data_IF_654148382120
#
_entry.id   IF_654148382120
#
_cell.length_a   1.000
_cell.length_b   1.000
_cell.length_c   1.000
_cell.angle_alpha   90.00
_cell.angle_beta   90.00
_cell.angle_gamma   90.00
#
_symmetry.space_group_name_H-M   'P 1'
#
loop_
_entity.id
_entity.type
_entity.pdbx_description
1 polymer ?
#
# COMPACT_ATOMS: atom_id res chain seq x y z
N UNK A 1 52.14 35.39 -5.89
CA UNK A 1 51.59 36.24 -6.98
C UNK A 1 50.69 35.39 -7.95
N UNK A 2 51.24 34.18 -9.12
CA UNK A 2 50.41 33.40 -9.67
C UNK A 2 50.27 32.36 -9.06
N UNK A 3 51.28 31.76 -7.99
CA UNK A 3 50.63 30.47 -7.43
C UNK A 3 49.67 30.53 -6.34
N UNK A 4 49.48 32.01 -5.54
CA UNK A 4 48.75 32.50 -4.83
C UNK A 4 47.20 32.10 -5.00
N UNK A 5 47.17 32.83 -6.13
CA UNK A 5 45.16 32.94 -7.23
C UNK A 5 45.34 31.50 -7.37
N UNK A 6 46.25 30.75 -7.81
CA UNK A 6 45.87 28.89 -8.08
C UNK A 6 45.19 28.81 -7.12
N UNK A 7 45.90 28.49 -5.62
CA UNK A 7 45.21 27.90 -4.24
C UNK A 7 44.43 28.62 -3.68
N UNK A 8 44.49 29.92 -3.84
CA UNK A 8 42.84 30.85 -3.79
C UNK A 8 41.94 29.93 -4.58
N UNK A 9 42.09 29.74 -5.70
CA UNK A 9 40.62 29.12 -6.81
C UNK A 9 40.55 28.09 -6.32
N UNK A 10 41.43 27.01 -6.10
CA UNK A 10 41.20 25.33 -5.35
C UNK A 10 40.75 25.38 -4.26
N UNK A 11 40.82 26.27 -3.18
CA UNK A 11 40.10 26.03 -1.93
C UNK A 11 38.73 27.00 -2.24
N UNK A 12 38.41 27.47 -2.94
CA UNK A 12 37.17 27.96 -3.25
C UNK A 12 36.00 26.92 -4.11
N UNK A 13 37.26 26.49 -4.86
CA UNK A 13 36.08 24.98 -5.52
C UNK A 13 35.97 23.65 -4.35
N UNK A 14 37.31 23.89 -3.57
CA UNK A 14 36.65 22.86 -2.45
C UNK A 14 35.72 22.92 -1.48
N UNK A 15 35.68 24.41 -1.03
CA UNK A 15 34.17 24.96 -0.38
C UNK A 15 33.37 24.95 -1.52
N UNK A 16 33.06 24.76 -2.44
CA UNK A 16 31.58 24.80 -3.13
C UNK A 16 31.38 23.24 -3.58
N UNK A 17 31.98 22.70 -3.82
CA UNK A 17 31.86 20.98 -3.56
C UNK A 17 31.21 20.33 -2.65
N UNK A 18 32.45 21.05 -1.06
CA UNK A 18 31.36 20.46 0.09
C UNK A 18 30.15 21.27 0.33
N UNK A 19 29.78 22.26 -0.06
CA UNK A 19 28.48 22.96 0.33
C UNK A 19 27.58 22.05 -1.07
N UNK A 20 27.84 21.68 -2.14
CA UNK A 20 27.19 21.00 -2.71
C UNK A 20 26.47 19.87 -2.43
N UNK A 21 27.12 19.25 -1.91
CA UNK A 21 27.65 17.60 -1.18
C UNK A 21 26.99 17.76 0.33
N UNK A 22 27.17 18.74 1.47
CA UNK A 22 25.94 19.12 1.93
C UNK A 22 24.36 19.30 1.81
N UNK A 23 24.32 20.09 0.88
CA UNK A 23 22.88 20.01 0.07
C UNK A 23 22.35 18.88 -0.56
N UNK A 24 22.92 18.63 -1.52
CA UNK A 24 22.55 16.74 -1.84
C UNK A 24 22.23 15.91 -0.81
N UNK A 25 23.20 15.29 0.73
CA UNK A 25 22.99 14.95 1.40
C UNK A 25 21.77 15.04 2.26
N UNK A 26 21.57 16.65 2.99
CA UNK A 26 20.54 17.16 2.86
C UNK A 26 18.83 16.67 2.48
N UNK A 27 19.19 16.81 1.02
CA UNK A 27 18.22 16.37 0.16
C UNK A 27 17.65 15.08 0.00
N UNK A 28 18.75 14.43 0.15
CA UNK A 28 18.69 12.73 -0.12
C UNK A 28 17.97 12.49 1.37
N UNK A 29 18.34 13.09 2.58
CA UNK A 29 18.09 12.85 3.93
C UNK A 29 16.35 13.49 3.73
N UNK A 30 16.20 14.33 3.49
CA UNK A 30 14.27 14.71 3.03
C UNK A 30 13.50 13.89 2.30
N UNK A 31 14.42 13.49 1.26
CA UNK A 31 13.47 12.88 0.24
C UNK A 31 13.14 10.96 1.21
N UNK A 32 14.30 10.65 1.56
CA UNK A 32 13.95 9.68 2.65
C UNK A 32 12.66 9.80 3.39
N UNK A 33 12.72 10.71 4.11
CA UNK A 33 12.08 11.30 5.29
C UNK A 33 10.67 10.97 4.68
N UNK A 34 10.38 12.02 3.34
CA UNK A 34 9.01 11.92 2.63
C UNK A 34 8.97 10.66 2.04
N UNK A 35 9.73 9.60 1.54
CA UNK A 35 8.95 8.38 1.67
C UNK A 35 8.66 7.96 2.64
N UNK A 36 9.32 8.13 3.56
CA UNK A 36 9.11 7.19 5.21
C UNK A 36 7.63 7.43 5.34
N UNK A 37 7.28 8.52 5.94
CA UNK A 37 6.47 9.53 5.74
C UNK A 37 5.05 8.96 5.24
N UNK A 38 5.25 9.25 3.88
CA UNK A 38 4.15 8.51 2.74
C UNK A 38 3.74 7.45 2.64
N UNK A 39 4.61 6.35 3.51
CA UNK A 39 4.74 4.96 3.71
C UNK A 39 3.88 4.49 4.61
N UNK A 40 3.57 5.77 5.89
CA UNK A 40 2.53 5.21 7.25
C UNK A 40 1.04 6.15 6.24
N UNK A 41 0.47 5.61 5.68
CA UNK A 41 -0.48 6.31 5.41
C UNK A 41 -1.44 7.16 6.43
N UNK A 42 -0.94 8.87 7.05
CA UNK A 42 -1.45 9.28 8.18
C UNK A 42 -3.25 9.09 8.15
N UNK A 43 -3.71 9.27 7.16
CA UNK A 43 -5.17 8.81 7.37
C UNK A 43 -5.74 7.51 7.95
N UNK A 44 -5.14 6.31 7.27
CA UNK A 44 -5.01 4.83 7.90
C UNK A 44 -4.67 5.14 9.31
N UNK A 45 -3.61 5.49 9.54
CA UNK A 45 -3.25 5.56 10.98
C UNK A 45 -4.27 6.46 11.93
N UNK A 46 -4.88 7.66 11.73
CA UNK A 46 -5.46 8.54 12.46
C UNK A 46 -6.78 7.62 12.22
N UNK A 47 -7.56 7.08 12.03
CA UNK A 47 -8.88 6.19 11.64
C UNK A 47 -8.48 4.76 12.83
N UNK A 48 -7.43 4.39 11.99
CA UNK A 48 -6.78 3.13 13.18
C UNK A 48 -7.45 3.34 14.81
N UNK A 49 -6.10 4.85 15.32
CA UNK A 49 -6.42 5.76 16.15
C UNK A 49 -7.88 5.94 17.09
N UNK A 50 -8.61 6.31 16.09
CA UNK A 50 -10.22 6.64 16.38
C UNK A 50 -11.04 5.27 16.75
N UNK A 51 -10.63 3.90 15.93
CA UNK A 51 -11.78 2.75 15.83
C UNK A 51 -10.78 2.64 17.38
N UNK A 52 -9.79 2.61 17.69
CA UNK A 52 -9.06 1.92 19.20
C UNK A 52 -9.79 2.43 20.18
N UNK A 53 -10.07 4.12 20.25
CA UNK A 53 -10.39 4.53 21.05
C UNK A 53 -11.86 4.58 21.81
N UNK A 54 -12.69 3.95 20.56
CA UNK A 54 -14.52 3.08 20.61
C UNK A 54 -14.11 1.99 21.54
N UNK A 55 -13.06 1.03 20.81
CA UNK A 55 -13.07 -0.35 21.52
C UNK A 55 -12.54 -0.09 22.81
N UNK A 56 -11.61 0.21 23.00
CA UNK A 56 -11.25 0.90 24.63
C UNK A 56 -12.24 0.83 25.61
N UNK A 57 -13.61 1.72 24.91
CA UNK A 57 -14.57 1.98 25.91
C UNK A 57 -15.57 1.10 25.82
N UNK A 58 -15.86 -0.38 24.67
CA UNK A 58 -16.85 -0.81 24.58
C UNK A 58 -16.28 -1.86 24.63
N UNK A 59 -14.88 -2.49 24.30
CA UNK A 59 -14.70 -4.21 24.52
C UNK A 59 -13.14 -4.07 24.60
N UNK A 60 -12.42 -4.22 25.81
CA UNK A 60 -11.13 -4.30 25.95
C UNK A 60 -10.18 -5.36 24.90
N UNK A 61 -10.90 -6.51 25.00
CA UNK A 61 -10.56 -8.08 24.43
C UNK A 61 -10.31 -7.66 22.51
N UNK A 62 -11.96 -7.00 22.23
CA UNK A 62 -11.42 -6.17 20.75
C UNK A 62 -10.71 -5.72 20.75
N UNK A 63 -10.46 -4.52 21.66
CA UNK A 63 -9.13 -3.11 21.74
C UNK A 63 -7.66 -4.45 21.66
N UNK A 64 -7.62 -5.17 22.41
CA UNK A 64 -6.27 -5.88 22.18
C UNK A 64 -5.98 -6.87 21.19
N UNK A 65 -6.68 -7.25 20.64
CA UNK A 65 -6.97 -7.98 19.56
C UNK A 65 -6.57 -6.77 17.83
N UNK A 66 -7.14 -5.70 18.60
CA UNK A 66 -6.90 -4.25 17.16
C UNK A 66 -5.60 -4.14 17.35
N UNK A 67 -5.18 -3.82 18.16
CA UNK A 67 -3.72 -3.42 19.41
C UNK A 67 -2.95 -4.62 18.11
N UNK A 68 -3.16 -5.85 18.29
CA UNK A 68 -2.68 -6.75 17.81
C UNK A 68 -1.59 -6.76 16.31
N UNK A 69 -2.96 -6.55 15.44
CA UNK A 69 -3.69 -6.14 13.96
C UNK A 69 -2.69 -5.74 13.50
N UNK A 70 -2.81 -4.20 13.93
CA UNK A 70 -2.62 -3.04 14.00
C UNK A 70 -1.12 -3.23 13.79
N UNK A 71 -0.07 -3.83 14.69
CA UNK A 71 0.90 -3.78 15.37
C UNK A 71 1.75 -4.43 13.94
N UNK A 72 0.79 -5.78 13.30
CA UNK A 72 1.43 -6.55 12.22
C UNK A 72 1.56 -5.74 11.30
N UNK A 73 -0.01 -4.97 10.69
CA UNK A 73 0.01 -3.58 10.10
C UNK A 73 1.03 -2.98 9.62
N UNK A 74 1.59 -2.45 10.50
CA UNK A 74 2.26 -1.40 10.87
C UNK A 74 3.94 -2.08 10.51
N UNK A 75 4.45 -2.79 11.20
CA UNK A 75 5.51 -3.57 10.84
C UNK A 75 5.94 -4.24 9.33
N UNK A 76 4.61 -5.13 9.01
CA UNK A 76 4.88 -5.24 7.51
C UNK A 76 5.03 -4.25 6.25
N UNK A 77 4.41 -3.21 6.92
CA UNK A 77 4.94 -1.44 6.15
C UNK A 77 5.77 -1.11 6.23
N UNK A 78 6.74 -1.55 6.77
CA UNK A 78 8.21 -0.97 7.51
C UNK A 78 8.91 -1.56 6.65
N UNK A 79 8.54 -3.01 6.68
CA UNK A 79 9.73 -4.07 6.26
C UNK A 79 9.49 -4.37 5.49
N UNK A 80 8.82 -4.45 4.10
CA UNK A 80 8.15 -4.72 2.67
C UNK A 80 8.96 -3.96 1.85
N UNK A 81 9.65 -2.89 2.15
CA UNK A 81 9.91 -1.89 1.42
C UNK A 81 11.10 -2.25 1.17
N UNK A 82 11.74 -3.02 1.77
CA UNK A 82 12.92 -3.95 1.36
C UNK A 82 13.42 -4.64 0.11
N UNK A 83 11.86 -5.61 -0.20
CA UNK A 83 11.99 -6.35 -0.75
C UNK A 83 10.90 -6.44 -2.45
N UNK A 84 11.40 -6.69 -2.94
CA UNK A 84 11.02 -6.19 -4.51
C UNK A 84 9.60 -6.66 -4.71
N UNK A 85 9.56 -8.16 -4.57
CA UNK A 85 8.62 -9.45 -4.46
C UNK A 85 8.30 -9.97 -3.58
N UNK A 86 7.28 -9.91 -3.19
CA UNK A 86 6.46 -11.34 -1.55
C UNK A 86 5.86 -12.30 -2.42
N UNK A 87 5.92 -13.30 -1.89
CA UNK A 87 4.85 -14.44 -1.84
C UNK A 87 3.65 -14.14 -1.81
N UNK A 88 2.44 -14.95 -2.28
CA UNK A 88 0.95 -14.77 -2.40
C UNK A 88 0.76 -15.12 -1.28
N UNK A 89 1.23 -15.54 -0.35
CA UNK A 89 0.94 -16.43 0.83
C UNK A 89 0.99 -15.23 2.14
N UNK A 90 2.25 -14.25 1.74
CA UNK A 90 2.68 -13.64 2.63
C UNK A 90 1.79 -12.34 2.35
N UNK A 91 1.73 -11.91 1.32
CA UNK A 91 0.80 -11.08 1.18
C UNK A 91 -0.54 -10.99 1.61
N UNK A 92 -1.57 -12.54 1.46
CA UNK A 92 -2.37 -12.72 2.12
C UNK A 92 -2.59 -12.71 3.77
N UNK A 93 -1.16 -13.20 4.48
CA UNK A 93 -1.11 -12.83 5.50
C UNK A 93 -1.30 -12.00 6.21
N UNK A 94 -0.69 -10.49 5.50
CA UNK A 94 -0.98 -9.11 5.76
C UNK A 94 -2.52 -8.56 5.16
N UNK A 95 -2.65 -9.02 4.28
CA UNK A 95 -3.63 -8.64 3.98
C UNK A 95 -4.88 -9.09 5.04
N UNK A 96 -4.99 -10.26 5.50
CA UNK A 96 -6.01 -10.63 6.51
C UNK A 96 -5.90 -9.87 7.64
N UNK A 97 -4.85 -8.99 8.00
CA UNK A 97 -4.80 -8.58 9.24
C UNK A 97 -4.93 -7.08 8.67
N UNK A 98 -4.97 -6.68 7.69
CA UNK A 98 -5.40 -5.33 7.01
C UNK A 98 -7.04 -5.44 6.60
N UNK A 99 -7.47 -6.73 7.04
CA UNK A 99 -9.06 -6.72 6.49
C UNK A 99 -9.65 -6.58 7.84
N UNK A 100 -8.94 -7.36 9.21
CA UNK A 100 -9.28 -7.38 10.68
C UNK A 100 -9.62 -5.42 11.08
N UNK A 101 -8.97 -4.91 10.96
CA UNK A 101 -8.94 -3.54 11.21
C UNK A 101 -9.85 -2.80 10.08
N UNK A 102 -10.20 -2.92 8.98
CA UNK A 102 -11.35 -2.52 8.34
C UNK A 102 -12.80 -2.76 8.63
N UNK A 103 -13.11 -4.38 9.17
CA UNK A 103 -13.71 -5.03 9.41
C UNK A 103 -14.43 -4.71 10.79
N UNK A 104 -13.41 -4.23 12.12
CA UNK A 104 -13.71 -3.26 13.11
C UNK A 104 -13.92 -1.99 13.00
N UNK A 105 -13.99 -1.47 11.87
CA UNK A 105 -14.53 0.45 11.66
C UNK A 105 -15.51 0.32 10.74
N UNK A 106 -15.67 -0.78 10.15
CA UNK A 106 -16.89 -0.88 9.31
C UNK A 106 -17.80 -1.75 9.20
N UNK A 107 -17.88 -2.73 10.50
CA UNK A 107 -18.63 -3.42 11.06
C UNK A 107 -19.07 -4.32 9.85
N UNK A 108 -20.44 -4.69 9.77
CA UNK A 108 -21.04 -5.20 8.88
C UNK A 108 -21.68 -5.04 7.62
N UNK A 109 -20.87 -3.46 7.30
CA UNK A 109 -21.16 -3.02 5.80
C UNK A 109 -20.01 -2.99 4.85
N UNK A 110 -19.04 -3.66 5.70
CA UNK A 110 -17.57 -4.26 4.56
C UNK A 110 -17.60 -6.10 4.82
N UNK A 111 -17.69 -6.48 3.68
CA UNK A 111 -17.54 -8.00 3.68
C UNK A 111 -16.45 -8.35 2.86
N UNK A 112 -16.10 -9.25 3.06
CA UNK A 112 -15.31 -9.89 2.13
C UNK A 112 -14.92 -11.14 1.24
N UNK A 113 -15.32 -11.74 0.48
CA UNK A 113 -15.12 -13.19 -0.36
C UNK A 113 -13.71 -13.12 -0.70
N UNK A 114 -13.04 -14.08 -0.04
CA UNK A 114 -11.38 -14.94 -0.69
C UNK A 114 -11.64 -15.75 -0.79
N UNK A 115 -11.45 -16.32 -2.37
CA UNK A 115 -10.87 -17.80 -2.41
C UNK A 115 -9.57 -17.75 -3.55
N UNK A 116 -8.59 -18.02 -2.95
CA UNK A 116 -6.91 -18.56 -3.34
C UNK A 116 -6.97 -19.42 -3.20
N UNK A 117 -6.75 -20.13 -4.29
CA UNK A 117 -6.44 -21.42 -4.77
C UNK A 117 -4.96 -21.29 -4.24
N UNK A 118 -4.49 -22.87 -3.28
CA UNK A 118 -3.07 -22.93 -2.97
C UNK A 118 -2.25 -23.64 -3.88
N UNK A 119 -2.45 -23.47 -5.05
CA UNK A 119 -1.64 -23.58 -5.96
C UNK A 119 -0.78 -22.73 -6.39
N UNK A 120 -1.59 -21.19 -6.26
CA UNK A 120 -0.62 -20.11 -6.12
C UNK A 120 0.40 -19.47 -5.30
N UNK A 121 0.03 -19.96 -3.83
CA UNK A 121 0.22 -19.31 -2.63
C UNK A 121 1.88 -19.05 -2.62
N UNK A 122 2.97 -19.58 -3.20
CA UNK A 122 4.32 -19.26 -3.31
C UNK A 122 4.69 -18.77 -4.94
N UNK A 123 3.29 -18.17 -5.50
CA UNK A 123 4.01 -17.25 -6.94
C UNK A 123 3.88 -16.08 -6.26
N UNK A 124 4.67 -14.99 -6.75
CA UNK A 124 5.48 -13.84 -6.33
C UNK A 124 4.38 -12.73 -7.02
N UNK A 125 4.11 -11.52 -6.00
CA UNK A 125 3.71 -10.25 -6.36
C UNK A 125 4.15 -8.91 -5.80
N UNK A 126 4.38 -7.83 -6.32
CA UNK A 126 4.86 -6.56 -5.24
C UNK A 126 4.38 -6.65 -3.86
N UNK A 127 4.88 -6.26 -3.25
CA UNK A 127 4.59 -6.13 -1.42
C UNK A 127 3.29 -5.11 -1.59
N UNK A 128 2.31 -4.92 -0.63
CA UNK A 128 1.16 -4.26 -0.32
C UNK A 128 0.18 -4.15 -1.49
N UNK A 129 0.31 -5.33 -2.96
CA UNK A 129 -0.52 -4.75 -4.06
C UNK A 129 -2.03 -4.79 -3.54
N UNK A 130 -2.62 -6.24 -3.02
CA UNK A 130 -3.68 -6.15 -2.10
C UNK A 130 -4.24 -5.72 -1.62
N UNK A 131 -3.63 -4.84 -0.77
CA UNK A 131 -4.02 -3.69 0.58
C UNK A 131 -4.14 -2.35 -0.73
N UNK A 132 -3.24 -2.37 -1.45
CA UNK A 132 -3.79 -0.58 -2.56
C UNK A 132 -4.91 -0.91 -3.22
N UNK A 133 -5.72 -2.74 -3.86
CA UNK A 133 -6.46 -2.95 -4.07
C UNK A 133 -7.22 -3.01 -3.34
N UNK A 134 -8.02 -3.19 -2.18
CA UNK A 134 -8.84 -3.38 -1.12
C UNK A 134 -9.32 -1.59 -0.57
N UNK A 135 -8.03 -0.82 -0.40
CA UNK A 135 -7.52 0.48 -0.30
C UNK A 135 -8.70 1.25 -1.21
N UNK A 136 -8.38 1.21 -2.64
CA UNK A 136 -9.05 1.37 -3.60
C UNK A 136 -10.48 1.47 -3.72
N UNK A 137 -11.02 0.25 -3.21
CA UNK A 137 -12.54 -0.27 -3.47
C UNK A 137 -13.41 0.47 -1.70
N UNK A 138 -12.51 0.41 -0.44
CA UNK A 138 -13.22 1.33 0.40
C UNK A 138 -13.29 3.02 0.11
N UNK A 139 -12.20 3.09 -0.44
CA UNK A 139 -12.33 4.59 -0.79
C UNK A 139 -13.04 5.21 -1.82
N UNK A 140 -13.16 4.69 -2.59
CA UNK A 140 -14.45 5.20 -3.43
C UNK A 140 -15.73 4.51 -3.68
N UNK A 141 -16.12 3.50 -2.84
CA UNK A 141 -17.55 3.24 -2.89
C UNK A 141 -18.23 3.77 -1.38
N UNK A 142 -19.23 4.40 -1.31
CA UNK A 142 -20.39 4.53 -0.22
C UNK A 142 -20.13 3.05 0.74
N UNK A 143 -19.91 2.74 1.65
CA UNK A 143 -20.12 1.72 2.84
C UNK A 143 -21.40 2.25 3.85
N UNK A 144 -22.13 1.99 4.03
CA UNK A 144 -23.40 2.32 4.91
C UNK A 144 -24.59 1.26 4.91
N UNK A 145 -25.14 1.19 6.52
CA UNK A 145 -25.80 -0.11 6.58
C UNK A 145 -26.70 -0.19 5.26
N UNK A 146 -27.47 1.23 4.49
CA UNK A 146 -28.39 0.85 3.04
C UNK A 146 -27.01 0.52 2.08
N UNK A 147 -26.24 0.20 1.99
CA UNK A 147 -25.37 -0.16 0.91
C UNK A 147 -23.85 -0.72 1.28
N UNK A 148 -24.28 -1.80 1.91
CA UNK A 148 -23.16 -2.76 2.32
C UNK A 148 -22.29 -3.24 0.83
N UNK A 149 -20.92 -2.92 1.09
CA UNK A 149 -19.87 -3.33 -0.12
C UNK A 149 -19.30 -4.68 0.36
N UNK A 150 -19.44 -5.53 -0.68
CA UNK A 150 -18.73 -6.97 -0.88
C UNK A 150 -17.36 -6.53 -1.72
N UNK A 151 -16.25 -7.12 -1.46
CA UNK A 151 -14.62 -7.05 -1.56
C UNK A 151 -14.82 -8.47 -2.43
N UNK A 152 -14.65 -8.79 -3.45
CA UNK A 152 -13.82 -10.42 -3.50
C UNK A 152 -12.51 -10.17 -3.97
N UNK A 153 -11.58 -11.40 -3.44
CA UNK A 153 -10.39 -11.48 -4.07
C UNK A 153 -10.38 -12.86 -4.24
N UNK A 154 -9.74 -13.18 -5.62
CA UNK A 154 -10.24 -14.61 -6.15
C UNK A 154 -8.84 -14.81 -6.75
N UNK A 155 -8.66 -15.60 -6.87
CA UNK A 155 -7.44 -16.27 -7.84
C UNK A 155 -7.90 -17.24 -8.89
N UNK A 156 -8.12 -16.83 -10.58
CA UNK A 156 -8.40 -17.73 -11.46
C UNK A 156 -7.04 -18.71 -12.13
N UNK A 157 -7.83 -19.43 -13.11
CA UNK A 157 -6.83 -20.58 -13.41
C UNK A 157 -5.54 -20.05 -14.51
N UNK A 158 -5.64 -18.82 -14.96
CA UNK A 158 -4.82 -18.48 -15.56
C UNK A 158 -3.39 -17.62 -14.53
N UNK A 159 -3.47 -18.19 -13.52
CA UNK A 159 -2.62 -17.44 -12.57
C UNK A 159 -2.79 -15.80 -12.45
N UNK A 160 -3.96 -15.65 -12.49
CA UNK A 160 -3.98 -13.92 -12.20
C UNK A 160 -5.02 -13.78 -10.53
N UNK A 161 -4.22 -12.71 -9.87
CA UNK A 161 -5.64 -12.24 -8.59
C UNK A 161 -6.62 -11.29 -9.10
N UNK A 162 -8.05 -11.28 -8.88
CA UNK A 162 -8.33 -10.57 -9.02
C UNK A 162 -9.25 -9.88 -8.11
N UNK A 163 -9.44 -8.19 -7.83
CA UNK A 163 -10.19 -7.53 -6.34
C UNK A 163 -11.37 -7.31 -7.57
N UNK A 164 -12.06 -7.38 -6.73
CA UNK A 164 -13.62 -6.74 -7.52
C UNK A 164 -14.36 -6.35 -6.41
N UNK A 165 -15.43 -5.34 -6.81
CA UNK A 165 -16.31 -5.01 -6.12
C UNK A 165 -17.35 -4.43 -6.46
N UNK A 166 -18.95 -4.34 -6.26
CA UNK A 166 -19.70 -3.43 -6.88
C UNK A 166 -19.52 -2.12 -7.39
N UNK A 167 -19.89 -0.92 -7.64
CA UNK A 167 -19.88 0.39 -8.13
C UNK A 167 -20.89 1.02 -7.33
N UNK A 168 -20.24 1.57 -6.52
CA UNK A 168 -21.24 2.27 -5.24
C UNK A 168 -20.89 3.85 -5.05
N UNK A 169 -20.71 4.46 -5.86
CA UNK A 169 -19.44 5.86 -5.52
C UNK A 169 -19.85 7.14 -4.95
N UNK A 170 -19.50 7.16 -4.22
CA UNK A 170 -19.76 8.24 -2.33
C UNK A 170 -20.02 9.66 -3.47
N UNK A 171 -21.01 9.70 -3.02
CA UNK A 171 -21.74 11.47 -3.15
C UNK A 171 -20.61 12.26 -3.58
N UNK A 172 -19.34 12.25 -2.20
CA UNK A 172 -18.46 13.61 -2.46
C UNK A 172 -17.58 13.17 -3.05
N UNK A 173 -16.81 13.50 -4.45
CA UNK A 173 -16.04 13.29 -4.74
C UNK A 173 -14.64 13.05 -3.90
N UNK A 174 -13.92 11.85 -3.93
CA UNK A 174 -12.78 11.21 -2.96
C UNK A 174 -11.73 11.85 -3.43
N UNK A 175 -11.01 13.24 -2.62
CA UNK A 175 -10.05 13.80 -3.37
C UNK A 175 -9.00 13.13 -3.28
N UNK A 176 -8.60 11.72 -4.08
CA UNK A 176 -8.39 10.83 -4.13
C UNK A 176 -7.36 10.88 -5.87
N UNK A 177 -6.18 11.08 -5.67
CA UNK A 177 -5.47 11.23 -7.04
C UNK A 177 -5.10 10.19 -8.25
N UNK A 178 -5.31 8.88 -7.55
CA UNK A 178 -5.53 7.50 -8.42
C UNK A 178 -4.22 7.17 -8.22
N UNK A 179 -3.03 7.69 -7.43
CA UNK A 179 -1.85 7.42 -7.60
C UNK A 179 -1.37 5.83 -7.17
N UNK A 180 -2.44 5.00 -6.23
CA UNK A 180 -2.12 4.07 -5.55
C UNK A 180 -1.87 2.66 -6.66
N UNK A 181 -3.32 3.06 -7.42
CA UNK A 181 -3.05 2.27 -9.11
C UNK A 181 -2.14 2.34 -10.09
N UNK A 182 -1.90 3.75 -9.96
CA UNK A 182 -0.89 3.84 -11.39
C UNK A 182 0.26 3.82 -10.65
N UNK A 183 0.93 3.68 -9.26
CA UNK A 183 2.04 3.37 -8.89
C UNK A 183 1.82 1.45 -8.65
N UNK A 184 0.93 0.68 -8.46
CA UNK A 184 1.18 -0.45 -8.58
C UNK A 184 1.35 -1.41 -10.25
N UNK A 185 1.05 -0.41 -11.35
CA UNK A 185 1.01 -0.59 -12.46
C UNK A 185 2.42 -0.41 -12.84
N UNK A 186 3.10 0.70 -12.52
CA UNK A 186 4.29 1.20 -12.71
C UNK A 186 5.59 0.12 -12.79
N UNK A 187 4.87 -0.67 -10.86
CA UNK A 187 5.55 -1.65 -10.35
C UNK A 187 5.72 -3.41 -11.11
N UNK A 188 4.54 -3.20 -11.45
CA UNK A 188 4.20 -4.80 -12.38
C UNK A 188 5.38 -4.11 -13.70
N UNK A 189 5.27 -2.95 -14.26
CA UNK A 189 6.06 -2.76 -15.75
C UNK A 189 7.88 -3.20 -15.09
N UNK A 190 8.30 -2.25 -14.14
CA UNK A 190 9.50 -2.14 -13.86
C UNK A 190 9.80 -3.85 -13.67
N UNK A 191 9.19 -4.25 -12.73
CA UNK A 191 9.65 -5.81 -12.10
C UNK A 191 9.54 -7.08 -12.87
N UNK A 192 8.56 -7.21 -13.55
CA UNK A 192 7.64 -8.19 -14.16
C UNK A 192 7.28 -7.71 -15.39
N UNK A 193 7.48 -6.95 -16.52
CA UNK A 193 7.63 -6.38 -17.58
C UNK A 193 6.14 -6.66 -17.26
N UNK A 194 5.46 -7.09 -17.05
CA UNK A 194 3.93 -7.45 -16.98
C UNK A 194 2.45 -6.00 -16.77
N UNK A 195 2.00 -6.14 -17.56
CA UNK A 195 0.52 -5.08 -17.13
C UNK A 195 -0.53 -5.52 -15.90
N UNK A 196 -1.04 -4.70 -15.20
CA UNK A 196 -2.62 -4.94 -14.33
C UNK A 196 -3.43 -4.85 -15.60
N UNK A 197 -4.73 -5.78 -15.43
CA UNK A 197 -6.08 -4.97 -16.00
C UNK A 197 -7.16 -4.60 -15.13
N UNK A 198 -7.86 -3.14 -15.49
CA UNK A 198 -8.50 -2.41 -15.17
C UNK A 198 -9.92 -2.90 -15.64
N UNK A 199 -11.09 -3.10 -15.58
CA UNK A 199 -12.49 -3.44 -15.65
C UNK A 199 -13.31 -2.48 -15.16
N UNK A 200 -13.84 -1.77 -15.71
CA UNK A 200 -14.94 -0.81 -15.10
C UNK A 200 -16.52 -0.80 -15.89
N UNK A 201 -17.45 -2.15 -15.35
CA UNK A 201 -18.19 -2.16 -16.20
C UNK A 201 -19.97 -2.01 -15.14
N UNK A 202 -20.43 -3.30 -14.42
CA UNK A 202 -21.43 -3.53 -13.68
C UNK A 202 -20.60 -3.42 -12.58
N UNK A 203 -19.17 -4.05 -12.15
CA UNK A 203 -18.83 -4.04 -10.50
C UNK A 203 -17.21 -3.27 -11.61
N UNK A 204 -16.46 -2.73 -10.41
CA UNK A 204 -15.12 -2.20 -10.94
C UNK A 204 -14.40 -3.63 -10.53
N UNK A 205 -12.95 -4.18 -10.99
CA UNK A 205 -12.41 -5.15 -10.87
C UNK A 205 -10.78 -4.63 -11.45
N UNK A 206 -9.54 -5.51 -10.54
CA UNK A 206 -8.67 -5.21 -11.06
C UNK A 206 -7.71 -6.58 -10.77
N UNK A 207 -6.95 -7.12 -12.19
CA UNK A 207 -6.67 -8.13 -12.32
C UNK A 207 -4.97 -8.03 -12.52
N UNK A 208 -4.48 -8.56 -11.50
CA UNK A 208 -3.05 -8.51 -11.31
C UNK A 208 -2.52 -9.92 -11.61
N UNK A 209 -1.53 -10.29 -12.52
CA UNK A 209 -0.62 -10.98 -12.66
C UNK A 209 0.11 -12.02 -11.21
N UNK A 210 0.12 -13.02 -11.06
CA UNK A 210 0.96 -13.54 -10.32
C UNK A 210 1.96 -14.82 -11.00
N UNK A 211 3.38 -14.17 -10.49
CA UNK A 211 4.29 -14.57 -10.88
C UNK A 211 4.93 -15.92 -10.37
N UNK A 212 5.49 -17.12 -11.56
CA UNK A 212 6.12 -18.22 -10.97
C UNK A 212 7.91 -18.01 -10.87
N UNK A 213 8.61 -18.16 -10.01
CA UNK A 213 9.79 -17.85 -9.58
C UNK A 213 10.46 -18.98 -10.56
N UNK A 214 9.92 -20.33 -11.02
CA UNK A 214 10.27 -21.24 -12.00
C UNK A 214 10.64 -20.74 -13.36
N UNK A 215 10.67 -19.47 -13.58
CA UNK A 215 11.05 -19.13 -15.42
C UNK A 215 12.25 -18.44 -14.93
#
# INVERSE_FOLDING_TARGET
TRKESSAASDVYKRQLVLIENEQLQAENIRNQYEVLKNQLNPHMLFNSLNTLRSLVRENQDKAQDYIQELSRVLRYTLQSNESQSVSLREEMEFASAYIFLLKMRFENNLQFDIQIAKSFEDYRLPPMAVQVLIENAVKHNEISDRKPLTIHIVTNNEGYLSVSNDIQPKRTAASGTGIGLVNLAKRYRLLFKQDIQITEDKEFSVCIPLIDEVQ
#
